data_IF_963945711873
#
_entry.id   IF_963945711873
#
_cell.length_a   1.000
_cell.length_b   1.000
_cell.length_c   1.000
_cell.angle_alpha   90.00
_cell.angle_beta   90.00
_cell.angle_gamma   90.00
#
_symmetry.space_group_name_H-M   'P 1'
#
loop_
_entity.id
_entity.type
_entity.pdbx_description
1 polymer ?
#
# COMPACT_ATOMS: atom_id res chain seq x y z
N UNK A 1 -7.05 -0.37 -25.14
CA UNK A 1 -5.79 -0.69 -25.31
C UNK A 1 -4.88 -0.09 -25.39
N UNK A 2 -4.03 0.11 -24.57
CA UNK A 2 -3.33 1.15 -24.52
C UNK A 2 -1.81 1.30 -24.94
N UNK A 3 -1.44 2.35 -25.69
CA UNK A 3 -0.23 1.88 -26.61
C UNK A 3 0.17 1.19 -25.87
N UNK A 4 1.52 0.11 -26.16
CA UNK A 4 2.92 0.04 -25.17
C UNK A 4 3.81 1.26 -25.57
N UNK A 5 4.40 2.26 -24.80
CA UNK A 5 5.36 2.35 -25.06
C UNK A 5 6.49 2.15 -26.34
N UNK A 6 6.93 2.84 -27.21
CA UNK A 6 7.92 2.45 -28.10
C UNK A 6 8.91 2.31 -27.41
N UNK A 7 9.91 0.91 -27.22
CA UNK A 7 11.29 0.70 -26.90
C UNK A 7 11.39 0.03 -25.49
N UNK A 8 10.05 0.19 -24.60
CA UNK A 8 10.41 -0.58 -23.06
C UNK A 8 9.54 -2.07 -23.81
N UNK A 9 10.70 -3.54 -23.36
CA UNK A 9 10.38 -4.44 -23.10
C UNK A 9 8.39 -4.81 -22.63
N UNK A 10 8.32 -5.51 -23.34
CA UNK A 10 6.92 -6.12 -22.32
C UNK A 10 7.24 -7.65 -21.57
N UNK A 11 7.63 -7.19 -20.96
CA UNK A 11 8.17 -8.59 -19.99
C UNK A 11 8.27 -8.31 -18.17
N UNK A 12 7.56 -9.29 -17.90
CA UNK A 12 7.23 -9.32 -16.09
C UNK A 12 8.38 -8.63 -15.55
N UNK A 13 8.10 -7.91 -14.73
CA UNK A 13 9.06 -7.12 -14.07
C UNK A 13 9.48 -6.04 -14.23
N UNK A 14 9.99 -5.84 -15.86
CA UNK A 14 10.18 -4.47 -16.42
C UNK A 14 8.50 -3.96 -16.53
N UNK A 15 7.40 -4.19 -17.37
CA UNK A 15 5.79 -3.97 -16.99
C UNK A 15 5.03 -4.30 -16.62
N UNK A 16 4.24 -3.16 -15.88
CA UNK A 16 3.40 -3.52 -15.10
C UNK A 16 2.33 -3.95 -15.69
N UNK A 17 1.19 -5.13 -15.67
CA UNK A 17 -0.08 -5.23 -16.44
C UNK A 17 -0.96 -5.58 -15.42
N UNK A 18 -2.16 -5.15 -15.89
CA UNK A 18 -3.46 -5.15 -14.50
C UNK A 18 -3.82 -6.49 -14.35
N UNK A 19 -3.36 -7.05 -15.45
CA UNK A 19 -3.78 -8.66 -14.97
C UNK A 19 -3.08 -9.62 -13.92
N UNK A 20 -2.10 -9.22 -13.92
CA UNK A 20 -0.66 -9.72 -13.02
C UNK A 20 -1.25 -8.96 -12.07
N UNK A 21 -1.47 -7.74 -11.73
CA UNK A 21 -1.76 -7.07 -10.19
C UNK A 21 -3.42 -7.40 -9.81
N UNK A 22 -4.71 -8.16 -10.85
CA UNK A 22 -5.45 -8.77 -10.29
C UNK A 22 -5.19 -10.20 -9.60
N UNK A 23 -3.98 -11.06 -10.07
CA UNK A 23 -4.39 -12.15 -9.67
C UNK A 23 -3.55 -12.03 -7.93
N UNK A 24 -3.03 -10.90 -7.78
CA UNK A 24 -2.20 -11.07 -6.19
C UNK A 24 -3.61 -10.60 -5.50
N UNK A 25 -5.30 -10.94 -5.90
CA UNK A 25 -6.09 -11.01 -5.04
C UNK A 25 -6.56 -12.70 -4.24
N UNK A 26 -5.83 -13.46 -4.82
CA UNK A 26 -6.27 -14.97 -4.37
C UNK A 26 -5.59 -15.41 -3.41
N UNK A 27 -3.95 -14.65 -3.15
CA UNK A 27 -2.90 -14.64 -2.51
C UNK A 27 -3.16 -13.92 -1.14
N UNK A 28 -3.71 -12.87 -1.69
CA UNK A 28 -4.70 -11.90 -0.38
C UNK A 28 -5.41 -12.88 0.41
N UNK A 29 -6.06 -13.49 -0.48
CA UNK A 29 -7.67 -13.92 -0.08
C UNK A 29 -7.20 -15.43 0.90
N UNK A 30 -5.78 -16.10 0.20
CA UNK A 30 -5.44 -17.22 0.95
C UNK A 30 -4.94 -16.69 2.34
N UNK A 31 -4.53 -16.00 2.72
CA UNK A 31 -3.23 -15.73 3.75
C UNK A 31 -4.32 -14.80 4.48
N UNK A 32 -5.83 -14.32 4.43
CA UNK A 32 -6.99 -14.17 5.36
C UNK A 32 -7.29 -15.24 5.82
N UNK A 33 -7.70 -16.52 4.78
CA UNK A 33 -8.07 -17.78 5.62
C UNK A 33 -7.50 -18.54 6.44
N UNK A 34 -5.92 -18.44 6.64
CA UNK A 34 -5.14 -19.25 7.12
C UNK A 34 -4.53 -18.53 8.11
N UNK A 35 -5.09 -17.20 8.58
CA UNK A 35 -5.26 -16.89 10.36
C UNK A 35 -5.81 -17.86 11.29
N UNK A 36 -4.87 -18.65 12.27
CA UNK A 36 -5.45 -19.63 13.53
C UNK A 36 -6.25 -18.92 13.73
N UNK A 37 -7.36 -19.10 14.25
CA UNK A 37 -7.93 -18.18 15.44
C UNK A 37 -7.65 -18.75 16.79
N UNK A 38 -6.26 -18.33 16.74
CA UNK A 38 -5.64 -18.39 18.10
C UNK A 38 -6.35 -17.37 18.91
N UNK A 39 -7.74 -17.36 19.46
CA UNK A 39 -8.32 -16.73 20.60
C UNK A 39 -8.02 -17.60 22.02
N UNK A 40 -6.68 -17.02 22.71
CA UNK A 40 -6.61 -18.02 23.59
C UNK A 40 -7.65 -16.93 24.97
N UNK A 41 -8.38 -17.87 25.29
CA UNK A 41 -9.81 -16.91 26.01
C UNK A 41 -8.43 -16.20 27.10
N UNK A 42 -9.24 -15.00 27.10
CA UNK A 42 -8.57 -13.80 27.93
C UNK A 42 -7.71 -12.96 27.25
N UNK A 43 -7.05 -13.10 26.22
CA UNK A 43 -7.08 -11.98 25.42
C UNK A 43 -7.65 -11.00 24.76
N UNK A 44 -8.10 -9.79 25.40
CA UNK A 44 -8.47 -8.22 25.11
C UNK A 44 -7.73 -8.24 23.60
N UNK A 45 -8.64 -8.08 22.11
CA UNK A 45 -8.12 -7.84 21.04
C UNK A 45 -7.35 -6.33 21.55
N UNK A 46 -6.29 -6.13 21.34
CA UNK A 46 -6.10 -4.58 21.25
C UNK A 46 -7.08 -3.51 20.55
N UNK A 47 -7.75 -2.57 20.75
CA UNK A 47 -8.78 -1.71 20.53
C UNK A 47 -8.00 -1.07 19.54
N UNK A 48 -8.14 -1.57 18.22
CA UNK A 48 -7.39 -0.41 17.19
C UNK A 48 -8.52 0.99 16.90
N UNK A 49 -8.05 1.83 17.21
CA UNK A 49 -8.04 3.10 16.84
C UNK A 49 -9.43 3.11 15.57
N UNK A 50 -11.00 3.84 16.27
CA UNK A 50 -11.56 4.04 15.00
C UNK A 50 -13.06 2.56 14.63
N UNK A 51 -12.92 2.33 15.89
CA UNK A 51 -14.59 0.98 15.93
C UNK A 51 -15.81 1.92 16.33
N UNK A 52 -16.31 2.48 16.03
CA UNK A 52 -17.70 2.45 15.78
C UNK A 52 -18.25 1.09 15.83
N UNK A 53 -19.16 0.88 16.55
CA UNK A 53 -20.36 -0.44 16.01
C UNK A 53 -21.67 0.35 15.54
N UNK A 54 -22.15 0.05 14.37
CA UNK A 54 -23.35 0.49 13.63
C UNK A 54 -24.29 -1.09 13.53
N UNK A 55 -25.35 -0.82 13.86
CA UNK A 55 -26.27 -2.23 13.91
C UNK A 55 -26.97 -1.83 12.61
N UNK A 56 -26.51 -3.15 11.86
CA UNK A 56 -26.79 -3.26 10.50
C UNK A 56 -28.38 -3.99 10.30
N UNK A 57 -28.64 -5.13 11.49
CA UNK A 57 -29.90 -6.03 11.34
C UNK A 57 -30.03 -6.56 12.78
N UNK A 58 -31.20 -6.85 12.75
CA UNK A 58 -31.83 -7.32 13.85
C UNK A 58 -32.30 -8.38 12.84
N UNK A 59 -32.30 -9.57 13.06
CA UNK A 59 -32.22 -11.22 12.54
C UNK A 59 -32.51 -12.35 13.46
N UNK A 60 -33.82 -12.88 13.00
CA UNK A 60 -33.73 -14.68 14.15
C UNK A 60 -32.68 -15.21 14.34
N UNK A 61 -32.94 -16.03 15.25
CA UNK A 61 -31.82 -16.84 15.59
C UNK A 61 -31.75 -17.72 14.57
N UNK A 62 -30.39 -18.73 14.27
CA UNK A 62 -30.16 -19.55 13.50
C UNK A 62 -29.26 -20.73 14.38
N UNK A 63 -29.51 -21.80 14.46
CA UNK A 63 -28.59 -22.81 14.82
C UNK A 63 -26.83 -22.52 14.33
N UNK A 64 -25.93 -22.02 15.53
CA UNK A 64 -24.91 -21.77 14.95
C UNK A 64 -24.63 -20.31 15.51
N UNK A 65 -25.35 -19.48 15.47
CA UNK A 65 -25.05 -17.99 15.87
C UNK A 65 -24.68 -18.09 17.54
N UNK A 66 -23.75 -16.89 17.68
CA UNK A 66 -23.07 -16.76 18.57
C UNK A 66 -23.91 -16.25 19.57
N UNK A 67 -24.56 -17.01 21.18
CA UNK A 67 -25.73 -16.25 21.81
C UNK A 67 -25.29 -15.01 22.23
N UNK A 68 -23.96 -14.76 22.65
CA UNK A 68 -23.72 -13.17 23.40
C UNK A 68 -24.02 -12.18 22.40
N UNK A 69 -24.51 -12.44 20.82
CA UNK A 69 -25.19 -11.09 20.24
C UNK A 69 -26.33 -11.25 20.19
N UNK A 70 -26.96 -12.02 21.38
CA UNK A 70 -28.86 -12.10 21.41
C UNK A 70 -29.11 -10.24 21.45
N UNK A 71 -30.00 -10.49 20.94
CA UNK A 71 -30.96 -8.46 20.96
C UNK A 71 -31.91 -9.24 22.34
N UNK A 72 -31.87 -8.83 23.45
CA UNK A 72 -32.84 -9.03 24.56
C UNK A 72 -33.83 -7.97 24.06
N UNK A 73 -33.84 -7.03 23.57
CA UNK A 73 -35.11 -6.26 23.47
C UNK A 73 -36.07 -6.42 22.17
N UNK A 74 -35.28 -7.32 20.98
CA UNK A 74 -36.54 -7.86 20.20
C UNK A 74 -37.03 -9.20 20.82
N UNK A 75 -35.91 -9.79 21.00
CA UNK A 75 -36.24 -11.08 21.86
C UNK A 75 -37.67 -10.71 22.66
N UNK A 76 -37.15 -10.03 23.22
CA UNK A 76 -38.51 -9.53 24.12
C UNK A 76 -40.16 -8.96 23.69
N UNK A 77 -39.91 -8.32 23.02
CA UNK A 77 -41.34 -7.75 21.91
C UNK A 77 -41.62 -9.19 21.16
N UNK A 78 -40.93 -10.06 20.09
CA UNK A 78 -41.19 -10.80 19.04
C UNK A 78 -41.69 -12.17 20.20
N UNK A 79 -40.88 -12.80 21.24
CA UNK A 79 -40.96 -13.83 21.73
C UNK A 79 -40.33 -15.09 21.16
N UNK A 80 -39.33 -14.63 20.10
CA UNK A 80 -38.23 -15.42 19.11
C UNK A 80 -37.05 -14.71 19.58
N UNK A 81 -36.02 -15.66 19.62
CA UNK A 81 -34.73 -15.15 19.72
C UNK A 81 -34.21 -14.33 18.22
N UNK A 82 -33.63 -13.08 18.89
CA UNK A 82 -33.05 -12.73 17.70
C UNK A 82 -31.88 -12.50 18.01
N UNK A 83 -30.87 -12.38 16.97
CA UNK A 83 -29.28 -11.92 16.61
C UNK A 83 -29.23 -10.35 16.38
N UNK A 84 -28.64 -9.50 16.80
CA UNK A 84 -27.91 -8.28 16.64
C UNK A 84 -26.61 -8.51 15.47
N UNK A 85 -27.05 -8.46 14.29
CA UNK A 85 -25.29 -8.29 13.24
C UNK A 85 -25.44 -6.98 13.67
N UNK A 86 -23.88 -7.07 13.96
CA UNK A 86 -23.22 -5.38 14.54
C UNK A 86 -22.14 -5.65 13.13
N UNK A 87 -22.45 -4.74 12.49
CA UNK A 87 -21.40 -4.18 11.89
C UNK A 87 -20.09 -3.76 12.37
N UNK A 88 -19.23 -4.14 12.05
CA UNK A 88 -17.95 -2.80 12.86
C UNK A 88 -17.93 -1.69 11.94
N UNK A 89 -18.36 -0.63 12.67
CA UNK A 89 -18.56 0.81 11.73
C UNK A 89 -16.50 0.65 11.29
N UNK A 90 -16.37 0.38 10.43
CA UNK A 90 -15.30 0.44 9.75
C UNK A 90 -14.75 1.49 8.81
N UNK A 91 -13.93 2.43 10.13
CA UNK A 91 -13.22 3.39 9.37
C UNK A 91 -11.83 2.70 8.79
N UNK A 92 -11.85 1.39 7.86
CA UNK A 92 -10.53 1.06 7.28
C UNK A 92 -10.24 1.58 6.28
N UNK A 93 -10.32 2.39 5.99
CA UNK A 93 -9.89 3.37 4.83
C UNK A 93 -7.94 3.38 4.44
N UNK A 94 -7.47 2.96 3.24
CA UNK A 94 -5.97 3.01 3.03
C UNK A 94 -6.11 3.94 2.10
N UNK A 95 -4.74 4.83 2.00
CA UNK A 95 -4.32 5.53 1.04
C UNK A 95 -3.50 4.97 0.44
N UNK A 96 -3.35 4.03 -0.79
CA UNK A 96 -1.87 3.68 -1.20
C UNK A 96 -1.06 4.53 -2.21
N UNK A 97 0.12 4.58 -1.60
CA UNK A 97 1.12 5.72 -2.49
C UNK A 97 2.38 5.32 -3.36
N UNK A 98 1.95 5.21 -4.72
CA UNK A 98 3.04 4.63 -5.48
C UNK A 98 3.91 5.84 -5.86
N UNK A 99 5.31 5.09 -5.75
CA UNK A 99 6.53 6.27 -6.76
C UNK A 99 6.43 5.29 -7.73
N UNK A 100 6.50 6.03 -8.58
CA UNK A 100 6.57 5.88 -10.44
C UNK A 100 8.21 7.33 -11.09
N UNK A 101 8.48 7.94 -9.87
CA UNK A 101 9.18 8.75 -10.64
C UNK A 101 10.79 7.82 -10.87
N UNK A 102 11.62 8.86 -11.27
CA UNK A 102 13.20 7.91 -12.31
C UNK A 102 13.62 7.22 -11.52
N UNK A 103 13.89 7.64 -9.98
CA UNK A 103 14.74 7.16 -9.15
C UNK A 103 13.78 5.35 -8.82
N UNK A 104 12.72 5.29 -9.49
CA UNK A 104 11.75 3.72 -9.14
C UNK A 104 12.25 2.90 -10.26
N UNK A 105 12.36 3.71 -11.25
CA UNK A 105 12.11 2.99 -12.99
C UNK A 105 13.50 2.58 -13.17
N UNK A 106 14.32 1.95 -12.04
CA UNK A 106 15.02 0.64 -12.31
C UNK A 106 15.20 -0.17 -11.25
N UNK A 107 15.75 -1.33 -11.80
CA UNK A 107 16.41 -2.41 -10.99
C UNK A 107 17.33 -3.85 -11.75
N UNK A 108 18.22 -3.96 -10.58
CA UNK A 108 19.07 -5.00 -11.22
C UNK A 108 18.42 -6.51 -11.07
N UNK A 109 17.47 -6.73 -10.45
CA UNK A 109 16.82 -8.34 -10.02
C UNK A 109 15.87 -8.72 -10.94
N UNK A 110 14.63 -9.63 -10.65
CA UNK A 110 14.09 -9.72 -11.58
C UNK A 110 12.78 -9.00 -11.75
N UNK A 111 13.03 -7.45 -10.99
CA UNK A 111 11.81 -6.28 -11.27
C UNK A 111 12.15 -4.96 -11.04
N UNK A 112 12.28 -4.07 -11.50
CA UNK A 112 12.37 -2.64 -11.35
C UNK A 112 11.49 -2.70 -9.76
N UNK A 113 12.01 -1.33 -9.50
CA UNK A 113 11.62 -0.93 -7.71
C UNK A 113 10.04 -0.10 -7.84
N UNK A 114 9.69 -0.16 -9.21
CA UNK A 114 8.38 0.57 -9.51
C UNK A 114 7.58 -0.30 -9.74
N UNK A 115 7.69 -1.79 -10.13
CA UNK A 115 6.84 -2.89 -10.18
C UNK A 115 6.93 -3.50 -9.01
N UNK A 116 7.68 -3.71 -8.42
CA UNK A 116 7.84 -4.29 -6.89
C UNK A 116 6.94 -3.31 -5.91
N UNK A 117 6.96 -1.75 -6.02
CA UNK A 117 6.04 -1.34 -4.78
C UNK A 117 4.75 -1.01 -5.28
N UNK A 118 4.38 -1.45 -6.49
CA UNK A 118 2.99 -1.67 -7.09
C UNK A 118 2.44 -2.68 -6.65
N UNK A 119 2.97 -3.68 -6.64
CA UNK A 119 2.66 -5.09 -6.40
C UNK A 119 2.38 -5.17 -4.62
N UNK A 120 3.40 -4.70 -3.80
CA UNK A 120 3.39 -4.17 -2.76
C UNK A 120 1.94 -3.91 -2.35
N UNK A 121 1.99 -2.55 -2.51
CA UNK A 121 0.72 -1.67 -2.50
C UNK A 121 -1.12 -2.38 -2.77
N UNK A 122 -0.74 -3.03 -3.78
CA UNK A 122 -2.09 -3.98 -3.78
C UNK A 122 -2.66 -5.29 -3.24
N UNK A 123 -1.17 -5.70 -2.78
CA UNK A 123 -1.06 -6.70 -1.60
C UNK A 123 -1.48 -6.18 -0.61
N UNK A 124 -1.03 -5.00 0.50
CA UNK A 124 -1.72 -4.20 1.11
C UNK A 124 -3.18 -3.96 1.19
N UNK A 125 -3.59 -3.31 -0.08
CA UNK A 125 -5.12 -3.10 -0.41
C UNK A 125 -5.88 -4.07 -0.81
N UNK A 126 -5.56 -5.12 -0.70
CA UNK A 126 -6.59 -6.36 -0.77
C UNK A 126 -7.23 -6.49 0.34
N UNK A 127 -6.64 -6.99 1.44
CA UNK A 127 -7.26 -6.93 2.55
C UNK A 127 -8.10 -6.26 3.11
N UNK A 128 -8.19 -5.34 2.95
CA UNK A 128 -8.57 -3.57 3.22
C UNK A 128 -9.79 -3.87 2.46
N UNK A 129 -9.88 -3.98 1.02
CA UNK A 129 -11.21 -4.43 0.07
C UNK A 129 -12.19 -5.30 0.30
N UNK A 130 -11.33 -6.44 0.95
CA UNK A 130 -12.26 -7.72 0.90
C UNK A 130 -13.10 -7.94 2.01
N UNK A 131 -12.36 -6.67 3.42
CA UNK A 131 -12.82 -6.01 5.06
C UNK A 131 -14.01 -5.32 4.75
N UNK A 132 -14.35 -5.40 3.16
CA UNK A 132 -15.50 -4.02 3.16
C UNK A 132 -14.68 -2.38 3.06
N UNK A 133 -13.64 -2.67 3.40
CA UNK A 133 -12.75 -0.93 4.00
C UNK A 133 -12.26 -0.37 2.36
N UNK A 134 -12.52 0.83 2.55
CA UNK A 134 -12.41 1.92 1.62
C UNK A 134 -10.25 2.22 0.72
N UNK A 135 -10.55 1.83 -0.05
CA UNK A 135 -9.11 2.21 -0.58
C UNK A 135 -9.31 3.13 -1.53
N UNK A 136 -8.51 3.87 -1.69
CA UNK A 136 -7.66 5.22 -2.25
C UNK A 136 -6.42 5.31 -3.21
N UNK A 137 -5.88 6.12 -3.83
CA UNK A 137 -4.75 5.49 -4.39
C UNK A 137 -4.33 7.04 -4.83
N UNK A 138 -2.63 7.38 -4.67
CA UNK A 138 -2.24 8.32 -5.57
C UNK A 138 -0.97 7.75 -6.37
N UNK A 139 -0.47 7.82 -7.24
CA UNK A 139 0.61 7.80 -8.37
C UNK A 139 1.36 8.69 -8.27
N UNK A 140 2.62 9.13 -8.05
CA UNK A 140 3.00 9.69 -8.36
C UNK A 140 4.45 9.77 -9.54
N UNK A 141 3.81 10.05 -10.77
CA UNK A 141 5.25 9.39 -11.67
C UNK A 141 5.50 10.76 -12.20
N UNK A 142 4.77 12.12 -12.13
CA UNK A 142 5.55 13.36 -12.20
C UNK A 142 4.48 14.77 -11.45
N UNK A 143 4.49 15.92 -11.78
CA UNK A 143 3.89 16.98 -11.42
C UNK A 143 2.73 16.90 -11.18
N UNK A 144 1.96 16.06 -12.01
CA UNK A 144 0.89 15.98 -11.35
C UNK A 144 0.62 14.55 -11.39
N UNK A 145 0.12 14.18 -10.32
CA UNK A 145 -0.27 12.73 -9.73
C UNK A 145 -1.79 12.31 -10.49
N UNK A 146 -1.43 11.63 -10.58
CA UNK A 146 -3.10 10.18 -10.68
C UNK A 146 -3.67 9.80 -9.16
N UNK A 147 -4.98 10.25 -9.12
CA UNK A 147 -5.79 10.04 -7.97
C UNK A 147 -6.91 9.00 -8.15
N UNK A 148 -6.91 8.19 -7.13
CA UNK A 148 -8.63 7.49 -6.81
C UNK A 148 -9.01 7.55 -6.18
N UNK A 149 -10.21 8.08 -6.06
CA UNK A 149 -11.08 8.47 -4.93
C UNK A 149 -11.34 7.05 -3.95
N UNK A 150 -11.20 7.36 -2.73
CA UNK A 150 -11.61 6.13 -1.77
C UNK A 150 -13.06 5.59 -1.87
N UNK A 151 -13.27 3.89 -2.05
CA UNK A 151 -14.50 3.70 -2.09
C UNK A 151 -14.75 2.22 -1.60
N UNK A 152 -15.60 1.70 -0.99
CA UNK A 152 -15.74 0.49 -0.68
C UNK A 152 -15.47 -0.92 -1.57
N UNK A 153 -15.66 -1.93 -1.33
CA UNK A 153 -15.49 -3.23 -2.33
C UNK A 153 -14.02 -3.19 -3.33
N UNK A 154 -14.55 -4.33 -4.13
CA UNK A 154 -13.55 -5.04 -4.89
C UNK A 154 -13.55 -3.54 -6.20
N UNK A 155 -14.40 -3.23 -6.42
CA UNK A 155 -14.28 -2.12 -7.95
C UNK A 155 -12.85 -1.12 -7.82
N UNK A 156 -13.07 -0.56 -6.66
CA UNK A 156 -11.79 0.44 -6.65
C UNK A 156 -10.50 -0.29 -6.74
N UNK A 157 -9.97 -1.48 -6.16
CA UNK A 157 -9.20 -2.44 -6.30
C UNK A 157 -8.98 -2.70 -8.09
N UNK A 158 -9.95 -2.90 -8.48
CA UNK A 158 -10.12 -3.03 -9.71
C UNK A 158 -9.43 -1.56 -10.99
N UNK A 159 -10.08 -0.40 -10.43
CA UNK A 159 -9.41 0.67 -11.01
C UNK A 159 -8.50 1.02 -10.61
N UNK A 160 -7.63 0.20 -9.48
CA UNK A 160 -6.48 0.88 -9.25
C UNK A 160 -5.49 -0.29 -9.87
N UNK A 161 -5.53 -1.49 -10.22
CA UNK A 161 -4.69 -2.10 -10.77
C UNK A 161 -4.49 -1.99 -12.44
N UNK A 162 -5.54 -1.53 -12.72
CA UNK A 162 -6.13 -0.90 -14.04
C UNK A 162 -4.96 0.55 -14.21
N UNK A 163 -4.99 1.27 -13.31
CA UNK A 163 -4.84 2.87 -13.27
C UNK A 163 -2.86 2.57 -12.58
N UNK A 164 -2.21 1.79 -11.96
CA UNK A 164 -1.60 1.55 -11.47
C UNK A 164 -0.11 1.19 -12.99
N UNK A 165 -0.69 0.23 -14.23
CA UNK A 165 -0.40 -0.21 -15.20
C UNK A 165 -0.39 1.35 -16.10
N UNK A 166 -1.02 1.69 -16.03
CA UNK A 166 -1.58 2.76 -16.86
C UNK A 166 -0.36 4.11 -16.85
N UNK A 167 -0.53 4.15 -15.62
CA UNK A 167 0.48 5.48 -15.12
C UNK A 167 2.03 4.96 -15.15
N UNK A 168 2.08 3.59 -14.82
CA UNK A 168 3.70 3.48 -14.98
C UNK A 168 4.08 3.27 -16.07
N UNK A 169 3.23 2.41 -17.47
CA UNK A 169 4.06 2.63 -18.79
C UNK A 169 3.93 4.49 -19.19
N UNK A 170 3.31 5.28 -19.01
CA UNK A 170 3.59 6.25 -18.94
C UNK A 170 4.39 7.01 -18.64
N UNK A 171 5.09 6.52 -17.03
CA UNK A 171 6.36 6.74 -16.54
C UNK A 171 7.53 6.42 -17.38
N UNK A 172 7.79 5.01 -17.57
CA UNK A 172 8.29 4.51 -18.74
C UNK A 172 8.78 5.18 -19.96
N UNK A 173 7.18 5.80 -20.59
CA UNK A 173 7.53 6.35 -22.22
C UNK A 173 8.24 7.67 -21.70
N UNK A 174 8.09 8.41 -20.76
CA UNK A 174 8.56 9.95 -20.22
C UNK A 174 8.94 10.03 -18.94
N UNK A 175 10.19 9.42 -18.51
CA UNK A 175 10.76 9.41 -17.29
C UNK A 175 10.34 11.07 -16.40
N UNK A 176 9.90 11.37 -15.43
CA UNK A 176 9.70 12.92 -15.33
C UNK A 176 11.50 12.63 -14.31
N UNK A 177 12.25 13.47 -14.58
CA UNK A 177 13.18 13.96 -13.59
C UNK A 177 12.69 14.81 -12.92
N UNK A 178 13.56 14.96 -11.49
CA UNK A 178 13.04 16.08 -10.62
C UNK A 178 12.23 16.43 -9.76
N UNK A 179 11.35 15.64 -9.46
CA UNK A 179 10.30 15.38 -8.90
C UNK A 179 9.91 15.68 -7.40
N UNK A 180 9.86 16.48 -6.75
CA UNK A 180 9.86 16.26 -5.12
C UNK A 180 8.85 15.26 -4.41
N UNK A 181 8.58 14.15 -3.67
CA UNK A 181 7.71 13.17 -3.36
C UNK A 181 6.86 14.77 -2.55
N UNK A 182 6.94 15.31 -1.59
CA UNK A 182 6.28 16.65 -1.38
C UNK A 182 5.40 16.87 -1.72
N UNK A 183 5.29 17.42 -3.26
CA UNK A 183 4.05 18.15 -4.23
C UNK A 183 3.25 16.94 -4.82
N UNK A 184 4.12 16.07 -4.19
CA UNK A 184 2.64 14.56 -4.66
C UNK A 184 2.10 14.64 -3.78
N UNK A 185 2.69 14.35 -2.11
CA UNK A 185 2.31 13.79 -0.68
C UNK A 185 1.39 14.77 -0.19
N UNK A 186 1.17 16.48 -1.12
CA UNK A 186 0.27 16.98 -0.49
C UNK A 186 -1.26 16.66 -0.57
N UNK A 187 -1.18 16.21 -1.39
CA UNK A 187 -2.77 15.72 -2.08
C UNK A 187 -3.25 14.39 -1.09
N UNK A 188 -2.29 13.70 -0.85
CA UNK A 188 -2.65 12.51 0.26
C UNK A 188 -3.22 13.29 1.68
N UNK A 189 -3.03 14.87 2.02
CA UNK A 189 -4.07 15.04 3.08
C UNK A 189 -5.19 14.94 2.86
N UNK A 190 -6.28 15.15 1.44
CA UNK A 190 -7.28 15.39 1.10
C UNK A 190 -7.74 14.21 0.60
N UNK A 191 -7.00 12.94 0.19
CA UNK A 191 -7.79 11.60 -0.18
C UNK A 191 -7.78 10.88 1.13
N UNK A 192 -6.83 11.28 2.16
CA UNK A 192 -6.94 10.06 3.60
C UNK A 192 -7.73 10.73 4.69
N UNK A 193 -8.50 10.44 5.21
CA UNK A 193 -9.86 10.70 6.64
C UNK A 193 -8.63 11.01 7.52
N UNK A 194 -8.50 11.69 8.23
CA UNK A 194 -8.29 11.42 10.17
C UNK A 194 -8.48 9.91 10.44
N UNK A 195 -7.46 9.82 11.28
CA UNK A 195 -7.40 8.08 11.97
C UNK A 195 -7.42 7.00 10.34
N UNK A 196 -7.40 7.34 8.70
CA UNK A 196 -7.21 6.91 8.47
C UNK A 196 -5.27 6.04 8.14
N UNK A 197 -5.13 5.10 7.20
CA UNK A 197 -4.23 4.44 6.96
C UNK A 197 -3.82 5.02 5.36
N UNK A 198 -2.26 5.34 5.54
CA UNK A 198 -1.20 5.60 4.60
C UNK A 198 0.03 4.73 4.29
N UNK A 199 -0.45 4.09 3.37
CA UNK A 199 1.15 3.36 2.98
C UNK A 199 2.37 4.11 1.74
N UNK A 200 2.49 4.27 1.94
CA UNK A 200 3.85 5.05 1.07
C UNK A 200 4.74 3.79 0.34
N UNK A 201 4.79 3.63 -0.93
CA UNK A 201 5.67 2.59 -1.49
C UNK A 201 7.10 3.58 -2.26
N UNK A 202 8.40 3.65 -2.13
CA UNK A 202 9.22 4.66 -2.26
C UNK A 202 10.68 3.87 -1.88
N UNK A 203 11.36 4.48 -2.75
CA UNK A 203 12.86 4.12 -2.66
C UNK A 203 13.74 4.90 -1.01
N UNK A 204 14.46 4.18 -0.98
CA UNK A 204 15.43 4.34 0.23
C UNK A 204 15.96 5.63 0.67
N UNK A 205 16.10 6.57 -0.73
CA UNK A 205 16.34 8.08 -0.65
C UNK A 205 14.96 8.88 -1.14
N UNK A 206 13.62 7.93 -1.46
CA UNK A 206 12.88 8.70 -2.44
C UNK A 206 11.92 9.86 -1.51
N UNK A 207 11.70 9.50 -0.16
CA UNK A 207 11.14 10.72 0.67
C UNK A 207 11.91 11.65 1.18
N UNK A 208 13.42 11.93 0.91
CA UNK A 208 14.05 12.82 1.49
C UNK A 208 13.66 14.19 0.73
N UNK A 209 13.26 15.25 1.31
CA UNK A 209 12.56 16.54 1.18
C UNK A 209 11.10 16.39 1.42
N UNK A 210 10.46 15.27 1.75
CA UNK A 210 9.16 15.68 2.36
C UNK A 210 8.73 15.30 3.36
N UNK A 211 9.77 15.71 4.73
CA UNK A 211 10.23 15.40 5.91
C UNK A 211 8.53 15.86 6.12
N UNK A 212 8.56 17.61 6.67
CA UNK A 212 7.05 18.34 6.57
C UNK A 212 5.95 17.60 6.43
N UNK A 213 5.88 17.47 5.23
CA UNK A 213 4.39 16.50 4.29
C UNK A 213 4.21 15.45 5.34
N UNK A 214 5.43 14.37 5.82
CA UNK A 214 5.02 13.26 6.17
C UNK A 214 4.69 13.43 7.67
N UNK A 215 5.39 14.42 8.53
CA UNK A 215 5.55 14.43 9.67
C UNK A 215 3.93 15.18 10.04
N UNK A 216 3.63 15.55 9.09
CA UNK A 216 2.18 16.77 9.08
C UNK A 216 1.33 15.65 9.06
N UNK A 217 1.41 14.55 8.01
CA UNK A 217 0.50 13.46 7.53
C UNK A 217 0.04 12.18 8.88
N UNK A 218 1.41 11.64 9.62
CA UNK A 218 1.47 11.09 10.33
C UNK A 218 1.21 11.68 12.00
N UNK A 219 0.55 12.95 12.11
CA UNK A 219 0.28 13.39 13.61
C UNK A 219 -1.46 13.22 13.15
N UNK A 220 -2.26 12.71 12.50
CA UNK A 220 -3.81 12.52 12.96
C UNK A 220 -3.70 11.15 11.39
N UNK A 221 -2.84 10.21 11.50
CA UNK A 221 -3.04 8.93 10.42
C UNK A 221 -1.83 7.88 10.97
N UNK A 222 -2.21 6.83 10.33
CA UNK A 222 -1.40 5.78 10.63
C UNK A 222 -0.09 5.73 9.14
N UNK A 223 0.84 6.45 9.53
CA UNK A 223 2.06 6.43 8.06
C UNK A 223 2.69 5.46 8.00
N UNK A 224 2.55 4.83 7.00
CA UNK A 224 3.61 3.86 7.03
C UNK A 224 4.49 3.89 5.60
N UNK A 225 5.83 4.14 5.22
CA UNK A 225 6.70 4.05 4.33
C UNK A 225 7.86 2.80 4.39
N UNK A 226 7.04 2.01 3.19
CA UNK A 226 7.64 0.92 2.39
C UNK A 226 9.00 1.16 1.55
N UNK A 227 9.99 1.31 2.17
CA UNK A 227 11.40 1.33 1.34
C UNK A 227 11.92 0.05 0.49
N UNK A 228 11.71 -0.02 -0.82
CA UNK A 228 11.74 -0.84 -1.58
C UNK A 228 13.13 -1.20 -1.65
N UNK A 229 13.89 -1.97 -1.96
CA UNK A 229 14.71 -2.36 -1.90
C UNK A 229 15.47 -2.65 -3.24
N UNK A 230 16.62 -2.55 -4.20
CA UNK A 230 17.03 -3.58 -5.16
C UNK A 230 17.81 -4.55 -4.82
N UNK A 231 17.74 -5.90 -5.31
CA UNK A 231 18.81 -6.66 -5.19
C UNK A 231 20.49 -5.98 -4.93
N UNK A 232 20.72 -5.02 -5.57
CA UNK A 232 21.99 -4.93 -5.55
C UNK A 232 22.29 -4.07 -4.34
N UNK A 233 21.37 -2.94 -3.68
CA UNK A 233 21.71 -2.71 -2.29
C UNK A 233 21.31 -3.77 -0.76
N UNK A 234 20.97 -5.10 -1.09
CA UNK A 234 20.60 -6.32 -0.19
C UNK A 234 22.41 -7.10 -0.21
N UNK A 235 22.47 -7.29 -1.84
CA UNK A 235 23.67 -7.96 -1.92
C UNK A 235 24.20 -7.63 -2.57
N UNK A 236 25.02 -6.19 -2.86
CA UNK A 236 25.69 -5.56 -3.84
C UNK A 236 27.12 -6.60 -4.59
N UNK A 237 26.95 -6.37 -6.03
CA UNK A 237 27.96 -7.14 -6.73
C UNK A 237 29.62 -6.97 -6.40
N UNK A 238 29.80 -8.57 -6.41
CA UNK A 238 31.49 -8.36 -5.68
C UNK A 238 32.55 -7.80 -6.65
N UNK A 239 33.39 -6.85 -6.65
CA UNK A 239 34.54 -6.50 -7.21
C UNK A 239 34.28 -4.85 -7.21
N UNK A 240 35.43 -4.33 -8.16
CA UNK A 240 35.01 -3.41 -8.79
C UNK A 240 34.64 -3.17 -10.49
N UNK A 241 33.62 -2.41 -10.07
CA UNK A 241 32.87 -2.08 -11.51
C UNK A 241 33.36 -0.74 -12.11
N UNK A 242 33.28 -0.99 -13.44
CA UNK A 242 33.32 0.34 -14.54
C UNK A 242 32.43 1.31 -14.20
N UNK A 243 32.19 2.58 -14.04
CA UNK A 243 31.08 3.54 -13.97
C UNK A 243 31.40 4.70 -15.12
N UNK A 244 30.65 4.45 -16.14
CA UNK A 244 30.53 5.57 -17.50
C UNK A 244 29.96 6.60 -17.74
N UNK A 245 30.10 7.59 -17.73
CA UNK A 245 28.73 8.58 -17.82
C UNK A 245 29.58 9.77 -18.92
N UNK A 246 28.59 10.23 -19.36
CA UNK A 246 29.16 11.63 -20.56
C UNK A 246 30.58 11.91 -20.73
N UNK A 247 30.96 10.58 -21.47
CA UNK A 247 32.49 10.80 -21.56
C UNK A 247 33.73 10.31 -20.78
N UNK A 248 33.13 10.21 -19.47
CA UNK A 248 34.51 10.16 -18.23
C UNK A 248 33.77 8.60 -17.80
N UNK A 249 34.70 8.01 -17.08
CA UNK A 249 34.89 6.42 -16.53
C UNK A 249 35.82 5.97 -15.75
N UNK A 250 35.41 5.75 -14.21
CA UNK A 250 35.87 5.90 -12.99
C UNK A 250 35.37 4.49 -12.39
N UNK A 251 36.50 3.71 -11.57
CA UNK A 251 36.52 2.23 -11.31
C UNK A 251 35.69 2.84 -9.96
N UNK A 252 34.89 1.81 -9.76
CA UNK A 252 33.75 1.87 -7.86
C UNK A 252 33.54 0.69 -7.64
N UNK A 253 33.51 0.25 -6.15
CA UNK A 253 32.82 -0.74 -5.17
C UNK A 253 31.42 -0.34 -5.21
N UNK A 254 30.14 -0.84 -5.19
CA UNK A 254 28.74 -0.59 -5.06
C UNK A 254 29.42 -1.09 -3.76
N UNK A 255 28.53 -0.76 -2.39
CA UNK A 255 28.05 -0.99 -1.34
C UNK A 255 26.95 -0.77 -0.82
N UNK A 256 26.21 -1.54 -0.05
CA UNK A 256 25.12 -1.51 0.62
C UNK A 256 24.64 -0.40 1.45
N UNK A 257 23.48 0.11 1.06
CA UNK A 257 23.11 1.66 1.59
C UNK A 257 23.18 1.39 3.45
N UNK A 258 24.03 2.30 4.19
CA UNK A 258 23.19 2.05 5.47
C UNK A 258 21.79 2.94 5.12
N UNK A 259 20.73 1.81 5.63
CA UNK A 259 19.84 2.75 5.96
C UNK A 259 19.24 3.00 7.51
N UNK A 260 19.58 2.59 8.26
CA UNK A 260 19.36 2.86 9.73
C UNK A 260 19.52 4.27 10.12
N UNK A 261 19.93 5.72 9.14
CA UNK A 261 20.20 6.83 9.42
C UNK A 261 18.67 7.54 8.77
N UNK A 262 18.06 6.89 7.78
CA UNK A 262 16.63 7.17 7.05
C UNK A 262 15.67 6.62 7.86
N UNK A 263 15.65 5.34 8.46
CA UNK A 263 14.90 4.74 9.06
C UNK A 263 14.72 5.68 10.49
N UNK A 264 15.52 5.65 10.91
CA UNK A 264 15.52 6.17 12.30
C UNK A 264 14.73 7.98 12.10
N UNK A 265 14.90 8.45 11.06
CA UNK A 265 14.53 9.65 10.73
C UNK A 265 12.76 9.45 10.57
N UNK A 266 12.66 8.74 9.83
CA UNK A 266 11.52 8.12 9.58
C UNK A 266 10.84 8.11 10.69
N UNK A 267 11.18 7.21 11.68
CA UNK A 267 10.52 6.94 12.96
C UNK A 267 10.29 8.40 13.80
N UNK A 268 11.09 9.28 13.80
CA UNK A 268 11.27 10.46 14.60
C UNK A 268 10.38 11.08 14.34
N UNK A 269 9.71 11.48 12.50
CA UNK A 269 8.69 11.92 11.99
C UNK A 269 7.32 11.20 12.29
N UNK A 270 7.33 10.00 13.13
CA UNK A 270 5.95 9.77 13.48
C UNK A 270 5.69 8.68 12.29
N UNK A 271 6.59 8.15 11.65
CA UNK A 271 6.17 7.09 10.69
C UNK A 271 6.27 5.70 10.91
N UNK A 272 6.17 4.76 10.48
CA UNK A 272 6.25 3.16 10.51
C UNK A 272 6.97 3.10 9.34
N UNK A 273 8.41 2.93 9.50
CA UNK A 273 9.20 2.40 8.35
C UNK A 273 9.78 0.84 8.11
N UNK A 274 9.39 0.59 7.11
CA UNK A 274 9.70 -1.12 6.89
C UNK A 274 10.70 -0.88 5.36
N UNK A 275 11.07 -1.92 5.28
CA UNK A 275 11.85 -2.22 4.10
C UNK A 275 11.17 -3.71 3.05
N UNK A 276 11.49 -3.39 2.09
CA UNK A 276 10.66 -4.28 1.32
C UNK A 276 11.74 -5.18 0.59
N UNK A 277 12.27 -6.19 0.95
CA UNK A 277 12.69 -7.16 -0.04
C UNK A 277 12.66 -7.60 -1.23
N UNK A 278 13.33 -7.86 -2.49
CA UNK A 278 12.94 -8.33 -3.60
C UNK A 278 12.47 -9.39 -3.65
#
# INVERSE_FOLDING_TARGET
MVAVPAGVPDVPGIRLTATELMSLRDEAAARMRHRPLTRRAGAVPARLAGAGMDLREIRAYVAGDDPRRMDPAATARTGQPHIRSLHEDRDDTILLVADFRAPMLWGTGAALRSVRAARHLVQAGWPVALRGGSVAALMIAGPRPAEIAGSGGDGPMISLCAALARQHDAALAAPADDVPLAGGMARAMRLSPEGGRILVATGPDGWQGAESVLAALARRRVLTVALILDESEIQPPRGVLGISGGGHSRTARLLAPDLAPGLARLRALGAIAIEVMP
#
